data_IF_232758841435
#
_entry.id   IF_232758841435
#
_cell.length_a   1.000
_cell.length_b   1.000
_cell.length_c   1.000
_cell.angle_alpha   90.00
_cell.angle_beta   90.00
_cell.angle_gamma   90.00
#
_symmetry.space_group_name_H-M   'P 1'
#
loop_
_entity.id
_entity.type
_entity.pdbx_description
1 polymer ?
#
# COMPACT_ATOMS: atom_id res chain seq x y z
N UNK A 1 10.82 -9.62 20.51
CA UNK A 1 10.26 -9.65 21.90
C UNK A 1 8.69 -10.13 21.85
N UNK A 2 8.21 -11.21 22.80
CA UNK A 2 6.97 -11.35 22.93
C UNK A 2 6.52 -9.96 23.69
N UNK A 3 5.34 -9.07 23.81
CA UNK A 3 5.02 -8.10 24.80
C UNK A 3 3.61 -9.14 25.03
N UNK A 4 3.74 -10.19 26.22
CA UNK A 4 2.71 -10.39 26.74
C UNK A 4 1.94 -9.19 27.97
N UNK A 5 1.09 -8.73 27.54
CA UNK A 5 0.30 -7.90 28.77
C UNK A 5 -0.63 -8.85 29.42
N UNK A 6 -0.14 -9.56 29.99
CA UNK A 6 -1.31 -10.72 30.80
C UNK A 6 -1.91 -9.73 32.13
N UNK A 7 -1.73 -8.92 32.41
CA UNK A 7 -2.12 -8.03 33.28
C UNK A 7 -2.71 -6.60 33.35
N UNK A 8 -3.05 -6.16 31.85
CA UNK A 8 -3.59 -5.43 31.37
C UNK A 8 -4.97 -5.33 31.62
N UNK A 9 -5.75 -4.29 31.90
CA UNK A 9 -7.31 -4.11 31.85
C UNK A 9 -7.49 -4.87 30.38
N UNK A 10 -6.82 -5.14 29.10
CA UNK A 10 -7.63 -5.59 28.14
C UNK A 10 -5.89 -6.92 27.20
N UNK A 11 -5.94 -7.93 27.91
CA UNK A 11 -5.14 -8.91 27.89
C UNK A 11 -5.46 -9.64 26.22
N UNK A 12 -4.34 -8.94 25.73
CA UNK A 12 -3.75 -9.04 23.91
C UNK A 12 -2.10 -9.77 23.87
N UNK A 13 -2.17 -10.31 23.11
CA UNK A 13 -1.09 -11.13 22.55
C UNK A 13 -0.83 -10.65 21.56
N UNK A 14 0.11 -9.46 21.03
CA UNK A 14 0.66 -9.53 19.82
C UNK A 14 2.36 -9.51 19.71
N UNK A 15 2.75 -10.15 18.79
CA UNK A 15 4.17 -10.98 18.71
C UNK A 15 3.96 -11.49 17.08
N UNK A 16 5.51 -11.10 17.01
CA UNK A 16 6.34 -11.93 15.56
C UNK A 16 6.70 -12.78 15.53
N UNK A 17 6.97 -14.00 14.82
CA UNK A 17 7.76 -14.95 15.40
C UNK A 17 8.59 -15.21 14.39
N UNK A 18 9.92 -15.17 15.09
CA UNK A 18 11.31 -14.82 14.68
C UNK A 18 11.75 -16.04 13.33
N UNK A 19 11.93 -15.85 12.09
CA UNK A 19 12.14 -16.97 11.23
C UNK A 19 11.34 -17.59 10.48
N UNK A 20 10.32 -16.98 10.97
CA UNK A 20 8.78 -17.47 9.96
C UNK A 20 8.06 -16.45 9.54
N UNK A 21 8.72 -15.20 9.78
CA UNK A 21 8.17 -13.50 8.99
C UNK A 21 6.44 -13.50 9.50
N UNK A 22 6.20 -14.46 10.62
CA UNK A 22 4.59 -14.54 11.03
C UNK A 22 3.93 -13.93 12.23
N UNK A 23 2.85 -13.05 11.78
CA UNK A 23 2.39 -12.41 13.04
C UNK A 23 1.48 -13.20 13.95
N UNK A 24 1.38 -13.19 15.27
CA UNK A 24 0.45 -13.52 15.79
C UNK A 24 -0.42 -12.25 16.56
N UNK A 25 -1.49 -12.52 16.45
CA UNK A 25 -2.58 -11.92 17.43
C UNK A 25 -3.32 -12.89 18.21
N UNK A 26 -3.43 -12.87 19.29
CA UNK A 26 -4.38 -13.52 20.54
C UNK A 26 -4.98 -12.69 21.61
N UNK A 27 -6.33 -13.46 21.77
CA UNK A 27 -7.15 -12.41 22.83
C UNK A 27 -7.22 -13.54 23.68
N UNK A 28 -7.59 -13.36 25.24
CA UNK A 28 -7.41 -13.93 26.30
C UNK A 28 -8.34 -13.87 26.77
N UNK A 29 -9.22 -14.63 27.89
CA UNK A 29 -10.49 -14.23 28.90
C UNK A 29 -10.55 -12.87 29.11
N UNK A 30 -11.42 -12.51 29.70
CA UNK A 30 -12.06 -10.89 30.08
C UNK A 30 -12.48 -10.26 28.53
N UNK A 31 -11.73 -10.62 27.67
CA UNK A 31 -11.70 -10.05 26.05
C UNK A 31 -13.03 -10.43 25.34
N UNK A 32 -12.56 -12.61 25.30
CA UNK A 32 -13.63 -13.08 24.74
C UNK A 32 -13.64 -14.67 25.74
N UNK A 33 -14.71 -15.21 25.17
CA UNK A 33 -15.22 -16.47 26.40
C UNK A 33 -14.31 -17.69 26.31
N UNK A 34 -13.43 -17.74 25.22
CA UNK A 34 -11.88 -18.54 25.11
C UNK A 34 -10.90 -18.35 24.08
N UNK A 35 -10.00 -18.40 24.77
CA UNK A 35 -8.97 -17.84 24.07
C UNK A 35 -9.06 -17.71 22.65
N UNK A 36 -8.35 -17.07 21.97
CA UNK A 36 -8.26 -17.12 20.23
C UNK A 36 -7.10 -16.52 19.46
N UNK A 37 -6.64 -17.00 18.88
CA UNK A 37 -5.33 -16.90 18.45
C UNK A 37 -5.22 -16.94 16.63
N UNK A 38 -4.93 -15.65 16.02
CA UNK A 38 -4.72 -15.53 14.89
C UNK A 38 -3.15 -15.31 14.39
N UNK A 39 -2.83 -16.47 13.26
CA UNK A 39 -2.07 -16.43 12.53
C UNK A 39 -1.59 -16.05 11.31
N UNK A 40 -1.06 -15.10 11.30
CA UNK A 40 -0.71 -14.62 9.45
C UNK A 40 0.33 -14.76 9.29
N UNK A 41 0.55 -15.68 8.23
CA UNK A 41 2.30 -15.94 7.79
C UNK A 41 2.31 -14.78 6.33
N UNK A 42 3.78 -14.29 5.80
CA UNK A 42 3.92 -13.79 4.66
C UNK A 42 3.30 -14.70 3.59
N UNK A 43 3.51 -14.48 2.59
CA UNK A 43 3.43 -14.99 0.97
C UNK A 43 4.41 -16.02 0.91
N UNK A 44 4.44 -17.08 0.49
CA UNK A 44 5.47 -18.05 0.45
C UNK A 44 6.03 -18.07 -0.82
N UNK A 45 5.45 -16.95 -1.59
CA UNK A 45 5.70 -17.20 -3.43
C UNK A 45 5.35 -15.70 -3.48
N UNK A 46 6.25 -14.99 -4.31
CA UNK A 46 5.89 -13.49 -4.90
C UNK A 46 5.55 -13.51 -6.67
N UNK A 47 4.12 -14.02 -6.22
CA UNK A 47 3.27 -14.00 -7.39
C UNK A 47 4.20 -12.58 -8.84
N UNK A 48 4.22 -13.10 -10.27
CA UNK A 48 4.80 -12.16 -10.99
C UNK A 48 3.26 -11.28 -11.74
N UNK A 49 3.36 -10.28 -12.23
CA UNK A 49 2.68 -9.92 -13.14
C UNK A 49 1.92 -10.96 -14.25
N UNK A 50 2.49 -11.92 -14.45
CA UNK A 50 2.33 -12.81 -15.72
C UNK A 50 1.47 -13.79 -15.73
N UNK A 51 2.04 -14.25 -14.21
CA UNK A 51 1.43 -15.28 -13.32
C UNK A 51 -0.01 -14.78 -13.18
N UNK A 52 -0.46 -13.41 -12.54
CA UNK A 52 -1.62 -13.07 -12.82
C UNK A 52 -2.35 -13.25 -14.06
N UNK A 53 -1.92 -12.72 -15.02
CA UNK A 53 -2.37 -13.29 -16.35
C UNK A 53 -2.88 -14.22 -16.73
N UNK A 54 -1.62 -15.54 -16.33
CA UNK A 54 -1.74 -16.45 -17.16
C UNK A 54 -3.07 -17.72 -15.62
N UNK A 55 -2.93 -16.96 -14.28
CA UNK A 55 -4.59 -17.22 -13.54
C UNK A 55 -5.59 -16.41 -13.85
N UNK A 56 -5.85 -15.98 -15.09
CA UNK A 56 -6.99 -15.23 -15.26
C UNK A 56 -7.90 -14.45 -14.05
N UNK A 57 -6.64 -13.59 -13.39
CA UNK A 57 -6.83 -12.49 -12.62
C UNK A 57 -6.32 -11.35 -12.89
N UNK A 58 -5.55 -11.13 -14.04
CA UNK A 58 -5.57 -10.03 -14.71
C UNK A 58 -5.40 -9.84 -15.94
N UNK A 59 -5.89 -8.78 -17.03
CA UNK A 59 -5.77 -9.09 -18.28
C UNK A 59 -4.63 -9.08 -18.75
N UNK A 60 -4.17 -9.11 -20.30
CA UNK A 60 -3.25 -8.76 -20.99
C UNK A 60 -2.71 -7.58 -20.58
N UNK A 61 -3.63 -6.63 -21.37
CA UNK A 61 -4.02 -5.36 -21.22
C UNK A 61 -3.47 -4.45 -20.06
N UNK A 62 -4.21 -4.69 -18.86
CA UNK A 62 -4.23 -4.34 -17.72
C UNK A 62 -2.77 -4.40 -16.94
N UNK A 63 -2.31 -5.64 -17.08
CA UNK A 63 -0.81 -5.70 -17.37
C UNK A 63 0.05 -4.77 -18.17
N UNK A 64 0.21 -4.82 -19.05
CA UNK A 64 0.76 -4.15 -20.17
C UNK A 64 0.75 -2.44 -19.69
N UNK A 65 -0.42 -1.99 -19.18
CA UNK A 65 -0.63 -0.74 -18.27
C UNK A 65 -0.22 -0.66 -17.30
N UNK A 66 0.00 -1.23 -16.42
CA UNK A 66 0.66 -1.20 -14.87
C UNK A 66 2.27 -1.59 -15.59
N UNK A 67 2.65 -2.05 -16.05
CA UNK A 67 4.13 -2.44 -16.58
C UNK A 67 4.50 -1.38 -17.21
N UNK A 68 3.72 -0.35 -17.89
CA UNK A 68 3.87 1.27 -18.47
C UNK A 68 4.04 2.08 -17.47
N UNK A 69 3.37 1.92 -16.45
CA UNK A 69 3.42 3.25 -15.37
C UNK A 69 4.64 2.61 -14.83
N UNK A 70 4.99 1.39 -14.45
CA UNK A 70 6.17 0.92 -13.50
C UNK A 70 7.68 1.70 -14.31
N UNK A 71 7.52 1.17 -15.43
CA UNK A 71 8.70 1.87 -16.96
C UNK A 71 9.15 3.48 -16.73
N UNK A 72 7.87 4.05 -16.57
CA UNK A 72 8.24 5.25 -16.46
C UNK A 72 8.17 5.84 -15.36
N UNK A 73 8.21 5.42 -14.34
CA UNK A 73 8.47 5.59 -12.90
C UNK A 73 6.84 6.46 -12.41
N UNK A 74 6.05 5.85 -12.80
CA UNK A 74 4.82 6.91 -12.16
C UNK A 74 4.63 6.06 -10.56
N UNK A 75 3.68 6.43 -9.76
CA UNK A 75 3.08 6.35 -8.74
C UNK A 75 1.76 5.92 -8.70
N UNK A 76 1.89 4.56 -8.52
CA UNK A 76 0.62 3.57 -8.35
C UNK A 76 0.14 3.29 -7.04
N UNK A 77 -1.38 3.44 -7.09
CA UNK A 77 -1.84 3.20 -5.84
C UNK A 77 -2.97 1.85 -6.24
N UNK A 78 -2.44 0.88 -5.22
CA UNK A 78 -3.67 -0.62 -5.12
C UNK A 78 -4.80 -0.63 -4.03
N UNK A 79 -6.01 -0.81 -4.53
CA UNK A 79 -6.69 -0.68 -3.38
C UNK A 79 -8.00 -1.59 -3.45
N UNK A 80 -8.90 -1.68 -2.42
CA UNK A 80 -9.00 -2.94 -2.84
C UNK A 80 -9.99 -3.31 -0.91
N UNK A 81 -10.73 -4.47 -1.01
CA UNK A 81 -11.30 -4.55 0.42
C UNK A 81 -9.92 -5.29 1.47
N UNK A 82 -10.43 -5.62 2.71
CA UNK A 82 -9.09 -6.31 3.56
C UNK A 82 -8.93 -7.90 2.69
N UNK A 83 -8.23 -8.57 2.35
CA UNK A 83 -8.12 -9.72 2.08
C UNK A 83 -7.97 -9.98 0.38
N UNK A 84 -8.21 -8.94 -0.20
CA UNK A 84 -8.47 -9.00 -1.41
C UNK A 84 -7.00 -9.38 -2.29
N UNK A 85 -5.91 -9.31 -1.64
CA UNK A 85 -4.91 -9.31 -2.35
C UNK A 85 -3.75 -8.55 -2.47
N UNK A 86 -4.01 -7.23 -2.15
CA UNK A 86 -3.05 -5.81 -2.17
C UNK A 86 -1.71 -6.19 -1.70
N UNK A 87 -1.69 -6.41 -1.11
CA UNK A 87 -0.05 -6.76 -0.56
C UNK A 87 0.53 -7.60 -1.61
N UNK A 88 -0.22 -8.74 -1.77
CA UNK A 88 0.43 -9.79 -2.83
C UNK A 88 0.66 -9.01 -4.28
N UNK A 89 -0.17 -8.06 -4.98
CA UNK A 89 0.17 -7.50 -6.08
C UNK A 89 0.78 -6.18 -5.91
N UNK A 90 0.73 -5.51 -5.09
CA UNK A 90 2.30 -4.78 -4.69
C UNK A 90 3.38 -5.25 -4.48
N UNK A 91 3.30 -6.47 -4.41
CA UNK A 91 5.20 -7.44 -4.42
C UNK A 91 5.01 -7.84 -5.61
N UNK A 92 4.14 -7.92 -6.49
CA UNK A 92 4.36 -8.42 -7.81
C UNK A 92 4.50 -6.84 -8.60
N UNK A 93 4.50 -5.94 -8.37
CA UNK A 93 4.82 -4.52 -8.43
C UNK A 93 6.25 -4.08 -8.30
N UNK A 94 6.50 -4.60 -7.28
CA UNK A 94 7.74 -4.15 -6.66
C UNK A 94 9.02 -5.16 -7.55
N UNK A 95 8.60 -6.32 -7.85
CA UNK A 95 9.37 -6.97 -7.91
C UNK A 95 9.45 -6.65 -9.66
N UNK A 96 8.51 -6.53 -10.54
CA UNK A 96 8.89 -5.63 -11.68
C UNK A 96 9.55 -4.25 -11.84
N UNK A 97 9.50 -3.48 -10.50
CA UNK A 97 10.38 -1.84 -10.81
C UNK A 97 11.68 -2.56 -10.48
N UNK A 98 11.98 -4.06 -9.50
CA UNK A 98 13.26 -4.63 -9.45
C UNK A 98 13.91 -4.89 -11.02
N UNK A 99 13.11 -5.45 -11.74
CA UNK A 99 13.28 -5.49 -12.83
C UNK A 99 14.13 -4.28 -14.09
N UNK A 100 13.26 -3.20 -14.04
CA UNK A 100 13.51 -2.50 -14.78
C UNK A 100 14.64 -0.96 -14.20
N UNK A 101 14.89 -1.55 -12.98
CA UNK A 101 15.59 -0.66 -12.06
C UNK A 101 16.30 -1.16 -11.13
N UNK A 102 17.67 -2.19 -11.45
CA UNK A 102 18.06 -3.15 -10.33
C UNK A 102 18.98 -2.13 -10.05
N UNK A 103 19.15 -1.28 -9.63
CA UNK A 103 20.37 -0.57 -8.78
C UNK A 103 19.50 0.60 -8.00
N UNK A 104 18.36 0.53 -8.49
CA UNK A 104 17.52 1.86 -7.69
C UNK A 104 17.95 1.41 -5.76
N UNK A 105 17.84 2.15 -5.21
CA UNK A 105 17.81 1.88 -3.54
C UNK A 105 16.11 2.46 -3.76
N UNK A 106 15.68 1.17 -2.54
CA UNK A 106 14.57 1.04 -2.21
C UNK A 106 14.16 1.35 -1.16
N UNK A 107 13.41 2.37 -0.40
CA UNK A 107 13.23 2.49 1.14
C UNK A 107 11.96 1.93 1.21
N UNK A 108 11.28 1.30 2.28
CA UNK A 108 9.92 0.61 2.59
C UNK A 108 10.10 0.98 3.60
N UNK A 109 8.30 1.27 3.87
CA UNK A 109 8.13 2.00 5.13
C UNK A 109 6.69 0.99 5.74
N UNK A 110 6.40 0.66 6.55
CA UNK A 110 5.93 -0.61 6.83
C UNK A 110 5.49 -0.90 8.38
N UNK A 111 4.30 -1.73 9.13
CA UNK A 111 3.79 -1.55 9.81
C UNK A 111 4.23 -3.20 10.49
N UNK A 112 4.44 -4.15 9.23
CA UNK A 112 4.66 -5.19 9.67
C UNK A 112 5.63 -5.38 8.35
N UNK A 113 6.30 -7.00 8.22
CA UNK A 113 7.04 -7.25 6.87
C UNK A 113 6.59 -8.06 6.20
N UNK A 114 5.35 -7.29 5.30
CA UNK A 114 4.82 -8.26 4.22
C UNK A 114 4.94 -7.58 3.13
N UNK A 115 6.09 -6.60 2.69
CA UNK A 115 6.22 -6.16 1.46
C UNK A 115 7.93 -7.13 1.34
N UNK A 116 7.95 -7.50 -0.12
CA UNK A 116 9.21 -8.57 -0.56
C UNK A 116 9.92 -7.78 -1.49
N UNK A 117 10.69 -7.50 -1.34
CA UNK A 117 12.18 -6.23 -2.17
C UNK A 117 13.24 -7.28 -2.04
N UNK A 118 13.90 -8.00 -3.36
CA UNK A 118 14.75 -8.43 -3.55
C UNK A 118 16.09 -7.86 -3.68
N UNK A 119 15.65 -6.14 -3.85
CA UNK A 119 16.73 -5.22 -4.60
C UNK A 119 18.28 -5.11 -3.80
N UNK A 120 19.26 -4.73 -4.38
CA UNK A 120 20.70 -5.20 -3.36
C UNK A 120 20.73 -3.75 -2.38
N UNK A 121 20.12 -2.57 -2.82
CA UNK A 121 20.35 -1.38 -2.07
C UNK A 121 18.59 -1.87 -1.89
N UNK A 122 18.28 -1.81 -0.16
CA UNK A 122 16.93 -1.39 0.58
C UNK A 122 17.06 -1.24 1.49
N UNK A 123 16.40 -0.65 2.58
CA UNK A 123 16.01 0.51 3.76
C UNK A 123 14.85 -0.32 3.86
N UNK A 124 14.18 -0.90 4.76
CA UNK A 124 13.50 -1.10 5.73
C UNK A 124 12.81 -0.32 7.26
N UNK A 125 11.66 0.09 7.19
CA UNK A 125 11.37 0.94 8.81
C UNK A 125 9.94 0.38 8.99
N UNK A 126 10.09 0.43 10.27
CA UNK A 126 8.59 -0.32 11.14
C UNK A 126 8.30 0.37 11.96
N UNK A 127 7.21 1.20 11.16
CA UNK A 127 6.13 1.95 11.74
C UNK A 127 5.40 2.17 13.36
N UNK A 128 6.04 1.06 14.00
CA UNK A 128 5.70 0.60 15.29
C UNK A 128 6.53 1.60 16.73
N UNK A 129 7.54 1.92 15.82
CA UNK A 129 8.89 2.59 16.58
C UNK A 129 8.84 3.97 16.25
N UNK A 130 8.72 4.22 15.21
CA UNK A 130 8.63 5.85 14.11
C UNK A 130 7.38 6.19 13.19
N UNK A 131 6.90 7.72 13.63
CA UNK A 131 5.97 8.19 12.69
C UNK A 131 6.06 8.28 11.39
N UNK A 132 5.14 8.09 10.55
CA UNK A 132 4.90 8.45 8.94
C UNK A 132 5.94 9.50 8.64
N UNK A 133 5.96 10.89 9.18
CA UNK A 133 6.77 11.78 9.14
C UNK A 133 8.36 11.11 9.24
N UNK A 134 8.59 10.73 10.30
CA UNK A 134 9.84 10.32 10.85
C UNK A 134 10.21 9.69 9.97
N UNK A 135 10.15 8.21 9.45
CA UNK A 135 10.33 7.86 8.24
C UNK A 135 10.57 8.19 6.97
N UNK A 136 9.83 9.72 6.56
CA UNK A 136 10.50 10.11 5.94
C UNK A 136 11.20 11.16 5.67
N UNK A 137 11.61 11.66 6.81
CA UNK A 137 12.78 12.03 7.29
C UNK A 137 14.01 11.73 7.07
N UNK A 138 14.11 10.12 7.81
CA UNK A 138 15.43 9.17 7.54
C UNK A 138 15.04 8.84 6.03
N UNK A 139 14.32 8.89 5.31
CA UNK A 139 14.67 8.34 4.01
C UNK A 139 15.31 8.99 2.97
N UNK A 140 15.13 10.57 3.47
CA UNK A 140 16.05 11.64 2.51
C UNK A 140 17.50 11.60 3.12
N UNK A 141 17.94 11.14 4.18
CA UNK A 141 19.07 10.84 4.43
C UNK A 141 19.77 9.27 3.98
N UNK A 142 18.82 8.45 3.46
CA UNK A 142 19.52 7.35 2.50
C UNK A 142 19.52 7.44 1.22
N UNK A 143 19.45 8.81 0.37
CA UNK A 143 19.23 9.24 -0.58
C UNK A 143 18.26 7.78 -1.54
N UNK A 144 17.30 7.77 -1.33
CA UNK A 144 16.33 6.39 -2.10
C UNK A 144 16.04 6.90 -3.69
N UNK A 145 16.04 6.24 -4.32
CA UNK A 145 15.24 5.90 -5.51
C UNK A 145 13.87 5.82 -5.46
N UNK A 146 13.49 5.06 -4.80
CA UNK A 146 12.01 4.89 -4.46
C UNK A 146 11.52 4.87 -2.76
N UNK A 147 10.29 5.42 -2.58
CA UNK A 147 9.96 5.12 -0.83
C UNK A 147 8.88 4.92 -1.46
N UNK A 148 8.69 3.45 -0.59
CA UNK A 148 7.49 2.65 -0.73
C UNK A 148 6.32 2.78 0.46
N UNK A 149 5.58 2.95 0.75
CA UNK A 149 4.81 2.71 1.92
C UNK A 149 3.88 1.58 1.67
N UNK A 150 3.51 0.71 3.00
CA UNK A 150 3.33 -0.99 3.04
C UNK A 150 1.32 -0.23 2.86
N UNK A 151 0.86 0.42 3.64
CA UNK A 151 -0.48 0.79 3.72
C UNK A 151 -0.82 2.25 4.05
N UNK A 152 -1.78 2.82 3.24
CA UNK A 152 -2.27 4.06 3.89
C UNK A 152 -3.41 4.32 4.36
N UNK A 153 -3.45 4.55 5.76
CA UNK A 153 -4.84 3.89 6.98
C UNK A 153 -5.52 5.62 7.03
N UNK A 154 -4.53 6.69 7.27
CA UNK A 154 -4.65 7.97 7.67
C UNK A 154 -3.77 8.97 6.98
N UNK A 155 -4.46 9.85 7.37
CA UNK A 155 -3.84 11.61 6.65
C UNK A 155 -2.71 11.99 6.68
N UNK A 156 -1.76 11.42 8.28
CA UNK A 156 -0.33 11.32 8.44
C UNK A 156 0.65 10.84 7.04
N UNK A 157 0.34 9.43 7.13
CA UNK A 157 0.99 8.33 6.21
C UNK A 157 0.68 9.02 4.65
N UNK A 158 -0.88 9.45 4.44
CA UNK A 158 -0.65 10.00 3.18
C UNK A 158 0.04 11.20 2.76
N UNK A 159 0.06 12.47 3.63
CA UNK A 159 1.18 13.04 3.67
C UNK A 159 2.11 13.30 3.44
N UNK A 160 2.75 12.26 4.38
CA UNK A 160 4.16 11.79 4.27
C UNK A 160 4.65 11.49 3.11
N UNK A 161 3.83 10.50 2.25
CA UNK A 161 4.17 10.09 1.00
C UNK A 161 4.35 11.64 0.42
N UNK A 162 2.69 11.91 -0.20
CA UNK A 162 2.78 12.84 -0.84
C UNK A 162 3.97 13.97 -0.52
N UNK A 163 4.42 14.34 0.02
CA UNK A 163 5.71 15.11 0.15
C UNK A 163 7.07 14.19 -0.24
N UNK A 164 6.98 12.71 0.29
CA UNK A 164 7.99 12.09 -0.58
C UNK A 164 8.03 12.01 -2.22
N UNK A 165 6.97 11.62 -2.37
CA UNK A 165 6.61 12.00 -3.72
C UNK A 165 6.71 13.22 -4.56
N UNK A 166 6.79 14.03 -4.20
CA UNK A 166 6.62 15.88 -4.95
C UNK A 166 8.38 16.04 -4.88
N UNK A 167 9.01 15.49 -3.36
CA UNK A 167 10.46 15.39 -3.62
C UNK A 167 11.65 15.02 -4.12
N UNK A 168 10.92 14.29 -5.58
CA UNK A 168 11.52 13.86 -6.60
C UNK A 168 11.65 12.49 -6.40
N UNK A 169 11.12 11.71 -5.23
CA UNK A 169 11.03 10.43 -5.06
C UNK A 169 9.90 9.55 -5.83
N UNK A 170 9.27 10.09 -7.43
CA UNK A 170 8.65 9.38 -7.94
C UNK A 170 8.79 7.95 -8.13
N UNK A 171 7.89 7.21 -9.01
CA UNK A 171 8.08 5.39 -9.26
C UNK A 171 7.57 4.43 -8.24
N UNK A 172 6.66 4.63 -6.66
CA UNK A 172 6.28 4.30 -6.00
C UNK A 172 5.34 3.56 -5.79
N UNK A 173 4.44 2.41 -4.92
CA UNK A 173 3.40 2.08 -4.71
C UNK A 173 3.21 1.96 -3.44
N UNK A 174 1.96 2.33 -3.16
CA UNK A 174 0.96 1.80 -1.98
C UNK A 174 0.25 1.27 -2.13
N UNK A 175 -0.52 0.69 -0.70
CA UNK A 175 -2.02 -0.02 -0.61
C UNK A 175 -3.00 1.06 -0.30
N UNK A 176 -4.38 0.81 -0.63
CA UNK A 176 -5.12 1.89 0.45
C UNK A 176 -6.68 0.83 0.55
N UNK A 177 -7.48 0.50 1.24
CA UNK A 177 -8.89 0.15 1.66
C UNK A 177 -10.21 1.52 0.61
N UNK A 178 -10.38 1.00 0.01
CA UNK A 178 -11.20 1.61 -0.97
C UNK A 178 -12.32 0.30 -1.67
N UNK A 179 -13.41 0.55 -2.43
CA UNK A 179 -14.34 0.20 -3.05
C UNK A 179 -14.35 0.31 -4.72
N UNK A 180 -13.79 0.82 -5.03
CA UNK A 180 -13.39 0.78 -6.44
C UNK A 180 -12.71 2.19 -6.75
N UNK A 181 -12.04 2.42 -7.89
CA UNK A 181 -10.81 3.51 -8.26
C UNK A 181 -11.15 5.18 -7.99
N UNK A 182 -12.24 5.54 -8.02
CA UNK A 182 -12.85 6.66 -7.71
C UNK A 182 -13.31 7.01 -6.51
N UNK A 183 -13.39 5.85 -5.57
CA UNK A 183 -13.67 5.79 -4.11
C UNK A 183 -12.08 6.20 -3.61
N UNK A 184 -10.97 5.68 -4.36
CA UNK A 184 -9.86 5.48 -3.76
C UNK A 184 -9.58 6.96 -3.90
N UNK A 185 -9.48 8.05 -4.86
CA UNK A 185 -9.55 9.21 -5.00
C UNK A 185 -9.75 9.57 -4.33
N UNK A 186 -10.98 9.42 -4.05
CA UNK A 186 -11.83 10.69 -3.05
C UNK A 186 -11.59 10.48 -1.69
N UNK A 187 -10.79 9.16 -1.16
CA UNK A 187 -10.68 8.88 -0.05
C UNK A 187 -9.29 9.64 0.34
N UNK A 188 -8.03 9.70 -0.74
CA UNK A 188 -7.11 10.30 -0.68
C UNK A 188 -7.00 11.64 -0.52
N UNK A 189 -8.26 12.45 -1.37
CA UNK A 189 -8.12 13.46 -1.60
C UNK A 189 -9.16 14.22 -0.02
N UNK A 190 -9.58 13.16 0.63
CA UNK A 190 -10.66 13.10 1.87
C UNK A 190 -9.34 13.34 2.86
N UNK A 191 -8.10 12.41 2.78
CA UNK A 191 -7.55 12.39 3.66
C UNK A 191 -6.45 13.53 4.10
N UNK A 192 -5.94 14.44 3.04
CA UNK A 192 -5.22 15.02 2.75
C UNK A 192 -6.02 17.08 2.99
N UNK A 193 -7.59 16.83 2.53
CA UNK A 193 -7.79 18.12 3.43
C UNK A 193 -7.66 17.84 4.79
N UNK A 194 -7.86 16.82 5.38
CA UNK A 194 -7.87 16.79 7.10
C UNK A 194 -6.52 17.75 7.73
N UNK A 195 -5.15 17.82 6.63
CA UNK A 195 -4.64 18.88 7.47
C UNK A 195 -3.92 19.75 6.20
N UNK A 196 -4.97 20.64 6.12
CA UNK A 196 -4.69 21.89 5.61
C UNK A 196 -3.94 21.73 4.11
N UNK A 197 -4.06 21.08 3.60
CA UNK A 197 -3.50 20.51 2.41
C UNK A 197 -4.47 21.75 1.24
N UNK A 198 -3.73 22.95 1.39
CA UNK A 198 -4.23 24.32 0.06
C UNK A 198 -2.98 23.73 -1.58
N UNK A 199 -2.97 22.37 -0.99
CA UNK A 199 -1.45 22.27 -2.22
C UNK A 199 -2.34 21.01 -3.08
N UNK A 200 -2.99 20.48 -3.18
CA UNK A 200 -3.62 19.71 -3.65
C UNK A 200 -4.71 19.61 -4.63
N UNK A 201 -5.19 20.82 -6.12
CA UNK A 201 -6.04 20.81 -6.50
C UNK A 201 -5.45 19.98 -7.57
N UNK A 202 -4.53 18.96 -7.84
CA UNK A 202 -4.64 18.34 -8.91
C UNK A 202 -3.81 16.83 -8.52
N UNK A 203 -4.87 15.67 -8.53
CA UNK A 203 -4.45 14.68 -7.65
C UNK A 203 -3.10 13.55 -9.06
N UNK A 204 -3.41 14.12 -9.86
CA UNK A 204 -3.22 13.74 -11.31
C UNK A 204 -1.23 13.90 -11.42
N UNK A 205 -0.65 15.07 -10.38
CA UNK A 205 0.68 15.18 -10.06
C UNK A 205 1.42 14.22 -10.18
N UNK A 206 0.46 13.61 -9.08
CA UNK A 206 0.79 12.84 -7.58
C UNK A 206 1.31 11.28 -7.83
N UNK A 207 0.05 10.98 -8.11
CA UNK A 207 -0.94 9.54 -8.50
C UNK A 207 -1.30 9.54 -9.96
N UNK A 208 -0.65 8.46 -11.04
CA UNK A 208 -0.99 8.48 -12.35
C UNK A 208 -1.60 7.06 -12.26
N UNK A 209 -1.36 5.98 -11.69
CA UNK A 209 -2.24 4.91 -11.33
C UNK A 209 -3.04 4.80 -10.14
N UNK A 210 -4.17 4.03 -10.20
CA UNK A 210 -4.65 3.27 -9.64
C UNK A 210 -5.60 1.94 -9.88
N UNK A 211 -5.20 0.89 -9.28
CA UNK A 211 -5.34 -0.40 -9.54
C UNK A 211 -6.43 -1.04 -8.37
N UNK A 212 -7.59 -1.59 -8.56
CA UNK A 212 -8.50 -2.25 -7.79
C UNK A 212 -8.68 -3.81 -7.68
N UNK A 213 -8.63 -3.79 -6.78
CA UNK A 213 -8.67 -5.74 -6.64
C UNK A 213 -10.05 -5.67 -5.79
N UNK A 214 -11.16 -6.69 -6.57
CA UNK A 214 -12.12 -7.44 -6.01
C UNK A 214 -12.33 -8.92 -5.67
N UNK A 215 -12.50 -9.44 -4.97
CA UNK A 215 -13.06 -10.70 -4.49
C UNK A 215 -14.30 -10.93 -5.37
N UNK A 216 -14.20 -11.95 -5.90
CA UNK A 216 -15.42 -12.77 -6.60
C UNK A 216 -15.67 -14.49 -6.02
N UNK A 217 -16.86 -14.65 -6.92
CA UNK A 217 -16.76 -16.16 -6.56
C UNK A 217 -15.99 -17.12 -7.29
N UNK A 218 -14.95 -16.75 -8.34
CA UNK A 218 -14.16 -17.08 -9.18
C UNK A 218 -12.67 -16.85 -8.15
N UNK A 219 -12.64 -16.23 -7.58
CA UNK A 219 -11.37 -15.54 -6.45
C UNK A 219 -10.98 -13.92 -6.73
N UNK A 220 -9.77 -14.01 -6.92
CA UNK A 220 -9.48 -12.25 -6.39
C UNK A 220 -8.63 -11.95 -7.82
N UNK A 221 -9.38 -10.83 -8.05
CA UNK A 221 -9.15 -10.31 -9.81
C UNK A 221 -8.83 -8.91 -9.49
N UNK A 222 -8.02 -7.92 -10.48
CA UNK A 222 -8.00 -6.99 -11.00
C UNK A 222 -9.37 -6.01 -12.10
N UNK A 223 -9.81 -5.67 -11.08
CA UNK A 223 -11.61 -5.72 -11.58
C UNK A 223 -11.62 -3.99 -11.91
N UNK A 224 -10.76 -3.08 -11.91
CA UNK A 224 -10.40 -1.62 -12.61
C UNK A 224 -8.87 -1.26 -12.03
N UNK A 225 -8.68 -0.89 -13.31
CA UNK A 225 -7.69 0.25 -13.44
C UNK A 225 -8.29 1.81 -14.07
N UNK A 226 -7.62 2.88 -13.59
CA UNK A 226 -7.93 4.33 -13.53
C UNK A 226 -6.55 4.97 -13.69
N UNK A 227 -6.07 4.91 -14.95
CA UNK A 227 -5.26 6.02 -15.02
C UNK A 227 -5.63 7.89 -14.92
N UNK A 228 -5.10 8.22 -13.95
CA UNK A 228 -5.48 9.64 -13.29
C UNK A 228 -4.91 10.48 -14.10
N UNK A 229 -5.87 11.49 -14.52
CA UNK A 229 -5.38 12.80 -15.41
C UNK A 229 -6.02 14.05 -15.52
N UNK A 230 -5.75 14.98 -15.47
CA UNK A 230 -6.56 16.17 -14.98
C UNK A 230 -8.72 16.65 -15.25
N UNK A 231 -8.85 15.48 -16.10
CA UNK A 231 -10.29 15.06 -16.64
C UNK A 231 -10.81 14.46 -15.17
N UNK A 232 -9.98 13.45 -14.67
CA UNK A 232 -10.30 12.86 -13.12
C UNK A 232 -10.73 13.65 -12.47
N UNK A 233 -9.49 14.88 -12.05
CA UNK A 233 -9.98 15.94 -10.65
C UNK A 233 -11.38 16.56 -10.96
N UNK A 234 -11.45 17.19 -12.52
CA UNK A 234 -12.66 17.73 -12.51
C UNK A 234 -14.29 16.79 -12.23
N UNK A 235 -14.10 15.56 -12.81
CA UNK A 235 -15.09 14.56 -12.11
C UNK A 235 -15.44 14.26 -10.59
N UNK A 236 -14.02 13.97 -9.90
CA UNK A 236 -14.00 14.22 -8.76
C UNK A 236 -14.69 15.25 -7.97
N UNK A 237 -14.53 16.55 -8.53
CA UNK A 237 -15.05 17.62 -7.68
C UNK A 237 -16.49 17.78 -7.93
N UNK A 238 -17.13 17.44 -9.04
CA UNK A 238 -18.28 17.39 -9.48
C UNK A 238 -19.22 16.32 -8.33
N UNK A 239 -18.42 15.23 -8.47
CA UNK A 239 -18.83 14.22 -7.50
C UNK A 239 -19.37 14.72 -5.78
N UNK A 240 -18.02 15.44 -5.57
CA UNK A 240 -18.03 16.14 -3.92
C UNK A 240 -19.42 17.23 -4.09
N UNK A 241 -19.42 18.41 -4.99
CA UNK A 241 -19.97 18.99 -5.12
C UNK A 241 -21.52 18.53 -5.39
N UNK A 242 -22.24 17.71 -5.53
CA UNK A 242 -23.30 16.75 -5.88
C UNK A 242 -23.79 16.19 -4.45
N UNK A 243 -22.75 15.91 -3.88
CA UNK A 243 -23.16 14.79 -2.11
C UNK A 243 -23.17 13.69 -2.72
N UNK A 244 -22.25 12.83 -3.82
CA UNK A 244 -22.67 11.75 -4.55
C UNK A 244 -21.21 10.90 -3.83
N UNK A 245 -20.35 11.22 -2.93
CA UNK A 245 -19.12 10.41 -2.43
C UNK A 245 -19.26 9.73 -1.18
#
# INVERSE_FOLDING_TARGET
EVKVDAYSSLPKLEAFIPGYNARITGLLPNKVIRPVISIRKPAKEIYTLEQYVANGQMTEEQRELIVKHIEVRNNIIVSGQTGCGKTTLTNAIIRQMEIFTPHANFYIVEDVPELQCSARMKTTIFTDKYTADEAVEEALRFNPDRIIFGEVRNAKIMNALVTAWNTGHKGSVTTIHANNCMSTLTRIKKLLSTINADTMDDLSEIIQLVVHLSKTSKGIIVDEILEVKEQTNDLLNLIEQNGLA
#
